data_IF_223874731239
#
_entry.id   IF_223874731239
#
_cell.length_a   1.000
_cell.length_b   1.000
_cell.length_c   1.000
_cell.angle_alpha   90.00
_cell.angle_beta   90.00
_cell.angle_gamma   90.00
#
_symmetry.space_group_name_H-M   'P 1'
#
loop_
_entity.id
_entity.type
_entity.pdbx_description
1 polymer ?
#
# COMPACT_ATOMS: atom_id res chain seq x y z
N UNK A 1 0.84 9.83 -9.17
CA UNK A 1 1.87 10.58 -8.19
C UNK A 1 2.93 10.18 -8.49
N UNK A 2 4.18 11.14 -9.00
CA UNK A 2 5.52 11.41 -9.73
C UNK A 2 6.07 12.09 -8.69
N UNK A 3 7.25 11.28 -8.14
CA UNK A 3 8.26 12.49 -7.30
C UNK A 3 9.15 12.48 -7.83
N UNK A 4 10.19 13.48 -8.04
CA UNK A 4 11.84 13.63 -8.57
C UNK A 4 11.00 13.79 -10.16
N UNK A 5 10.63 14.65 -10.78
CA UNK A 5 10.35 14.63 -12.10
C UNK A 5 11.60 15.89 -11.91
N UNK A 6 12.76 15.35 -13.33
CA UNK A 6 13.24 17.12 -13.96
C UNK A 6 12.48 17.60 -15.01
N UNK A 7 11.92 16.63 -15.88
CA UNK A 7 11.08 17.32 -16.55
C UNK A 7 9.33 17.60 -16.07
N UNK A 8 8.51 18.41 -15.88
CA UNK A 8 7.53 18.62 -15.60
C UNK A 8 6.40 17.90 -17.04
N UNK A 9 6.01 18.56 -17.86
CA UNK A 9 5.48 18.39 -18.76
C UNK A 9 5.91 17.37 -20.00
N UNK A 10 5.43 16.24 -20.11
CA UNK A 10 4.97 15.16 -21.09
C UNK A 10 5.49 15.97 -22.75
N UNK A 11 6.91 14.99 -23.07
CA UNK A 11 7.20 15.41 -24.09
C UNK A 11 6.71 15.64 -25.66
N UNK A 12 7.12 16.61 -26.57
CA UNK A 12 6.06 16.77 -27.33
C UNK A 12 4.43 17.53 -27.20
N UNK A 13 4.23 17.57 -26.42
CA UNK A 13 2.69 18.19 -25.32
C UNK A 13 3.00 19.36 -25.28
N UNK A 14 1.93 20.61 -25.47
CA UNK A 14 1.57 21.98 -25.02
C UNK A 14 0.18 21.98 -24.14
N UNK A 15 -0.40 20.62 -24.18
CA UNK A 15 -1.95 20.48 -23.68
C UNK A 15 -2.03 19.55 -22.84
N UNK A 16 -2.50 19.22 -21.90
CA UNK A 16 -3.00 17.99 -21.02
C UNK A 16 -3.67 17.03 -22.14
N UNK A 17 -4.56 17.64 -22.78
CA UNK A 17 -5.65 16.81 -23.40
C UNK A 17 -4.48 15.90 -24.43
N UNK A 18 -3.38 16.53 -24.47
CA UNK A 18 -2.31 15.62 -25.36
C UNK A 18 -1.56 14.92 -24.78
N UNK A 19 -1.44 14.63 -23.89
CA UNK A 19 -0.49 13.12 -22.80
C UNK A 19 -1.28 12.16 -22.72
N UNK A 20 -0.34 11.25 -22.49
CA UNK A 20 -1.25 9.75 -22.68
C UNK A 20 -2.51 9.52 -22.02
N UNK A 21 -3.36 9.17 -22.84
CA UNK A 21 -4.78 8.94 -21.70
C UNK A 21 -4.98 7.40 -21.04
N UNK A 22 -3.78 6.96 -21.00
CA UNK A 22 -3.53 5.68 -19.89
C UNK A 22 -2.17 6.13 -19.30
N UNK A 23 -1.75 5.28 -18.29
CA UNK A 23 -0.69 5.55 -17.07
C UNK A 23 0.53 4.76 -17.37
N UNK A 24 0.61 3.74 -18.02
CA UNK A 24 1.78 3.00 -17.88
C UNK A 24 3.13 3.56 -18.88
N UNK A 25 2.61 4.74 -20.13
CA UNK A 25 3.36 5.37 -20.45
C UNK A 25 4.00 6.70 -19.86
N UNK A 26 3.07 7.22 -18.91
CA UNK A 26 3.95 8.09 -17.90
C UNK A 26 4.89 7.80 -17.00
N UNK A 27 4.06 6.32 -16.86
CA UNK A 27 5.14 5.90 -15.48
C UNK A 27 6.53 5.39 -16.66
N UNK A 28 6.43 5.30 -17.59
CA UNK A 28 8.34 4.98 -18.18
C UNK A 28 8.63 5.99 -18.65
N UNK A 29 7.88 6.97 -18.84
CA UNK A 29 8.44 8.28 -18.76
C UNK A 29 9.17 9.10 -17.93
N UNK A 30 8.29 8.92 -16.53
CA UNK A 30 9.29 9.54 -15.56
C UNK A 30 10.12 8.58 -14.91
N UNK A 31 10.12 7.28 -14.67
CA UNK A 31 10.75 6.40 -14.80
C UNK A 31 12.21 6.84 -15.68
N UNK A 32 12.51 7.02 -16.59
CA UNK A 32 13.44 7.04 -17.26
C UNK A 32 14.04 8.42 -16.82
N UNK A 33 13.78 9.34 -16.57
CA UNK A 33 14.06 10.47 -15.38
C UNK A 33 14.81 10.05 -14.21
N UNK A 34 14.69 9.22 -13.58
CA UNK A 34 14.68 8.10 -12.52
C UNK A 34 13.74 9.02 -11.32
N UNK A 35 12.82 8.99 -11.84
CA UNK A 35 11.56 9.54 -10.86
C UNK A 35 11.15 8.03 -9.96
N UNK A 36 10.37 8.56 -8.95
CA UNK A 36 9.90 7.53 -7.90
C UNK A 36 8.03 7.76 -8.30
N UNK A 37 7.43 6.61 -9.03
CA UNK A 37 6.52 6.49 -9.44
C UNK A 37 5.46 5.84 -8.69
N UNK A 38 4.00 6.34 -8.27
CA UNK A 38 3.07 5.51 -7.91
C UNK A 38 1.42 6.02 -8.15
N UNK A 39 0.85 5.47 -7.43
CA UNK A 39 -0.61 5.92 -7.14
C UNK A 39 -1.32 6.61 -6.75
N UNK A 40 -1.77 7.64 -7.10
CA UNK A 40 -2.58 8.41 -6.06
C UNK A 40 -4.26 8.07 -5.55
N UNK A 41 -4.89 8.80 -4.60
CA UNK A 41 -6.21 8.86 -4.51
C UNK A 41 -6.62 7.44 -4.59
N UNK A 42 -6.06 6.47 -4.04
CA UNK A 42 -6.08 4.88 -4.48
C UNK A 42 -7.37 4.40 -4.51
N UNK A 43 -7.73 4.53 -3.21
CA UNK A 43 -9.58 4.37 -3.18
C UNK A 43 -10.74 4.62 -3.87
N UNK A 44 -10.16 5.46 -4.80
CA UNK A 44 -11.36 6.13 -5.78
C UNK A 44 -11.69 5.22 -7.37
N UNK A 45 -12.71 4.61 -7.43
CA UNK A 45 -13.13 3.32 -7.94
C UNK A 45 -12.96 2.48 -7.38
N UNK A 46 -12.24 1.94 -6.58
CA UNK A 46 -11.88 0.63 -5.96
C UNK A 46 -13.00 0.67 -4.35
N UNK A 47 -14.11 0.96 -4.66
CA UNK A 47 -14.85 1.08 -3.48
C UNK A 47 -15.77 -0.62 -3.28
N UNK A 48 -15.92 -0.95 -2.21
CA UNK A 48 -16.61 -2.36 -1.70
C UNK A 48 -17.37 -2.21 -0.50
N UNK A 49 -18.46 -2.76 -0.61
CA UNK A 49 -19.09 -2.77 0.71
C UNK A 49 -18.63 -3.35 2.56
N UNK A 50 -18.09 -4.38 2.30
CA UNK A 50 -17.23 -4.83 3.11
C UNK A 50 -16.00 -3.91 3.10
N UNK A 51 -15.47 -3.66 4.73
CA UNK A 51 -14.40 -3.66 5.76
C UNK A 51 -13.15 -4.92 6.08
N UNK A 52 -13.74 -5.75 5.59
CA UNK A 52 -12.66 -6.57 5.90
C UNK A 52 -11.08 -6.61 4.54
N UNK A 53 -10.09 -7.11 5.51
CA UNK A 53 -8.73 -6.98 4.75
C UNK A 53 -8.07 -8.33 4.74
N UNK A 54 -7.39 -8.91 3.75
CA UNK A 54 -7.87 -8.95 2.02
C UNK A 54 -9.73 -9.85 2.03
N UNK A 55 -10.68 -8.74 1.41
CA UNK A 55 -11.72 -9.87 0.58
C UNK A 55 -11.03 -9.31 -0.53
N UNK A 56 -12.59 -10.58 -1.46
CA UNK A 56 -12.32 -10.37 -2.38
C UNK A 56 -13.61 -9.99 -3.74
N UNK A 57 -13.97 -9.22 -2.97
CA UNK A 57 -15.49 -8.19 -3.84
C UNK A 57 -14.42 -7.64 -5.41
N UNK A 58 -15.54 -7.72 -6.04
CA UNK A 58 -14.70 -6.65 -7.29
C UNK A 58 -15.17 -5.37 -7.35
N UNK A 59 -14.09 -4.51 -7.17
CA UNK A 59 -14.86 -3.21 -7.39
C UNK A 59 -15.29 -2.58 -8.84
N UNK A 60 -15.74 -1.54 -8.79
CA UNK A 60 -15.79 -1.07 -10.44
C UNK A 60 -14.54 -0.67 -11.01
N UNK A 61 -13.52 -0.21 -10.65
CA UNK A 61 -12.45 0.07 -11.06
C UNK A 61 -12.74 1.61 -12.01
N UNK A 62 -13.89 2.03 -11.91
CA UNK A 62 -14.45 2.86 -12.62
C UNK A 62 -14.19 4.48 -12.24
N UNK A 63 -13.11 5.43 -11.27
CA UNK A 63 -12.65 6.26 -11.14
C UNK A 63 -11.32 6.49 -11.38
N UNK A 64 -10.80 7.52 -11.03
CA UNK A 64 -9.09 7.82 -11.33
C UNK A 64 -8.15 7.55 -10.25
N UNK A 65 -8.28 6.69 -9.18
CA UNK A 65 -7.64 6.15 -8.44
C UNK A 65 -6.55 5.38 -8.69
N UNK A 66 -6.23 3.98 -7.94
CA UNK A 66 -5.36 3.13 -8.04
C UNK A 66 -5.89 2.01 -9.47
N UNK A 67 -7.04 2.36 -9.83
CA UNK A 67 -7.31 1.47 -11.03
C UNK A 67 -6.36 0.72 -11.86
N UNK A 68 -5.59 1.26 -12.63
CA UNK A 68 -4.71 0.85 -13.76
C UNK A 68 -3.24 0.45 -12.89
N UNK A 69 -3.45 0.87 -11.54
CA UNK A 69 -2.38 -0.33 -10.65
C UNK A 69 -2.13 -1.58 -11.06
N UNK A 70 -3.16 -2.42 -11.02
CA UNK A 70 -3.20 -3.77 -11.28
C UNK A 70 -2.93 -4.13 -12.61
N UNK A 71 -2.59 -3.75 -13.70
CA UNK A 71 -1.91 -3.88 -14.90
C UNK A 71 -0.44 -3.21 -14.77
N UNK A 72 -0.09 -2.21 -14.23
CA UNK A 72 0.96 -1.16 -14.11
C UNK A 72 1.82 -2.20 -13.31
N UNK A 73 1.51 -2.41 -12.24
CA UNK A 73 2.45 -2.75 -11.12
C UNK A 73 3.05 -4.88 -12.00
N UNK A 74 2.31 -5.25 -13.27
CA UNK A 74 3.30 -6.22 -13.74
C UNK A 74 4.35 -5.57 -14.46
N UNK A 75 4.68 -4.65 -14.83
CA UNK A 75 5.33 -4.08 -15.73
C UNK A 75 6.34 -3.98 -14.40
N UNK A 76 7.49 -4.64 -14.85
CA UNK A 76 8.26 -4.47 -13.41
C UNK A 76 9.31 -3.25 -13.51
N UNK A 77 9.47 -2.58 -12.42
CA UNK A 77 10.28 -1.48 -11.34
C UNK A 77 8.98 0.06 -12.43
N UNK A 78 7.68 -0.35 -12.70
CA UNK A 78 7.35 0.58 -13.07
C UNK A 78 6.03 1.54 -12.36
N UNK A 79 6.02 0.57 -10.95
CA UNK A 79 5.21 1.26 -9.83
C UNK A 79 6.09 1.02 -8.05
N UNK A 80 6.72 2.06 -7.63
CA UNK A 80 6.98 2.12 -6.54
C UNK A 80 6.39 1.93 -5.55
N UNK A 81 5.17 2.66 -5.17
CA UNK A 81 4.38 3.27 -4.23
C UNK A 81 3.23 3.09 -4.52
N UNK A 82 2.12 2.85 -3.95
CA UNK A 82 0.68 3.15 -3.76
C UNK A 82 0.45 4.40 -2.53
N UNK A 83 -0.51 5.34 -2.67
CA UNK A 83 -0.52 6.53 -1.75
C UNK A 83 -2.18 5.82 -0.87
N UNK A 84 -1.83 6.20 0.33
CA UNK A 84 -2.89 6.15 1.22
C UNK A 84 -3.51 7.43 2.17
N UNK A 85 -4.33 6.94 2.88
CA UNK A 85 -4.74 8.29 3.85
C UNK A 85 -5.77 9.14 3.67
N UNK A 86 -6.57 9.29 2.49
CA UNK A 86 -6.65 10.17 2.23
C UNK A 86 -8.49 9.84 1.22
N UNK A 87 -8.66 8.46 1.04
CA UNK A 87 -9.70 7.28 0.46
C UNK A 87 -9.64 6.20 2.16
N UNK A 88 -11.34 5.21 2.21
CA UNK A 88 -11.28 4.90 3.19
C UNK A 88 -10.06 3.43 2.64
N UNK A 89 -9.95 2.97 4.00
CA UNK A 89 -8.63 2.21 4.08
C UNK A 89 -9.11 0.76 3.28
N UNK A 90 -9.79 0.15 3.58
CA UNK A 90 -10.39 -0.64 2.97
C UNK A 90 -9.95 -0.93 1.52
N UNK A 91 -10.53 -0.06 0.81
CA UNK A 91 -10.47 0.39 -0.60
C UNK A 91 -8.96 0.50 -1.28
N UNK A 92 -8.50 1.19 -0.24
CA UNK A 92 -6.80 1.60 -0.77
C UNK A 92 -5.75 0.27 -0.64
N UNK A 93 -5.88 -0.59 0.60
CA UNK A 93 -5.34 -1.38 1.20
C UNK A 93 -5.20 -2.86 0.10
N UNK A 94 -6.76 -3.07 0.11
CA UNK A 94 -6.94 -4.20 -0.54
C UNK A 94 -6.07 -4.75 -2.01
N UNK A 95 -6.34 -3.69 -2.93
CA UNK A 95 -5.76 -4.02 -4.11
C UNK A 95 -4.20 -4.32 -3.78
N UNK A 96 -3.69 -3.49 -2.97
CA UNK A 96 -2.45 -3.41 -2.93
C UNK A 96 -1.78 -4.80 -1.61
N UNK A 97 -2.57 -5.09 -0.57
CA UNK A 97 -2.36 -6.68 -0.18
C UNK A 97 -2.56 -7.85 -0.87
N UNK A 98 -3.41 -7.45 -1.93
CA UNK A 98 -3.48 -9.03 -3.43
C UNK A 98 -2.30 -9.23 -3.92
N UNK A 99 -2.07 -7.62 -4.38
CA UNK A 99 -0.43 -7.71 -5.45
C UNK A 99 0.61 -8.40 -4.46
N UNK A 100 0.51 -7.73 -2.93
CA UNK A 100 1.73 -8.38 -2.13
C UNK A 100 1.42 -9.88 -2.02
N UNK A 101 0.63 -10.60 -1.88
CA UNK A 101 0.42 -11.18 -1.58
C UNK A 101 0.83 -12.52 -3.04
N UNK A 102 0.80 -12.11 -4.02
CA UNK A 102 1.26 -12.86 -4.88
C UNK A 102 2.67 -12.20 -5.52
N UNK A 103 3.24 -11.75 -4.99
CA UNK A 103 4.58 -11.54 -4.36
C UNK A 103 5.27 -9.81 -5.20
N UNK A 104 4.81 -9.07 -5.52
CA UNK A 104 4.70 -7.96 -5.89
C UNK A 104 5.11 -6.66 -4.94
N UNK A 105 6.10 -6.36 -4.83
CA UNK A 105 7.13 -5.67 -3.60
C UNK A 105 6.75 -4.04 -3.61
N UNK A 106 5.93 -3.63 -4.09
CA UNK A 106 5.45 -2.11 -3.91
C UNK A 106 5.23 -2.02 -2.67
N UNK A 107 5.56 -0.34 -2.68
CA UNK A 107 5.49 0.62 -1.04
C UNK A 107 4.28 0.78 -0.99
N UNK A 108 3.98 1.69 0.38
CA UNK A 108 2.60 1.98 0.59
C UNK A 108 3.11 3.70 1.02
N UNK A 109 2.44 5.02 0.63
CA UNK A 109 2.85 6.56 1.10
C UNK A 109 1.88 6.82 1.85
N UNK A 110 1.83 7.90 2.54
CA UNK A 110 0.66 8.44 2.72
C UNK A 110 0.63 9.97 2.29
N UNK A 111 -0.45 10.38 1.97
CA UNK A 111 -0.69 11.60 1.07
C UNK A 111 -2.45 12.10 1.53
N UNK A 112 -2.86 13.78 1.38
CA UNK A 112 -3.58 14.02 1.47
C UNK A 112 -4.65 14.80 0.44
N UNK A 113 -4.29 14.84 -0.42
CA UNK A 113 -4.44 15.33 -1.53
C UNK A 113 -5.37 16.64 -1.38
N UNK A 114 -4.51 17.89 -0.48
CA UNK A 114 -5.09 18.90 -0.04
C UNK A 114 -5.06 20.00 -0.83
N UNK A 115 -6.13 20.87 -1.55
CA UNK A 115 -7.08 20.90 -0.90
C UNK A 115 -8.93 19.77 -1.36
N UNK A 116 -8.29 19.51 -2.54
CA UNK A 116 -8.92 18.59 -3.33
C UNK A 116 -10.08 17.55 -2.81
N UNK A 117 -9.48 16.91 -2.32
CA UNK A 117 -10.16 15.61 -1.49
C UNK A 117 -11.13 16.22 -0.35
N UNK A 118 -10.08 17.49 0.11
CA UNK A 118 -11.09 17.70 1.66
C UNK A 118 -10.87 19.05 1.81
N UNK A 119 -11.20 19.91 2.20
CA UNK A 119 -10.88 21.09 2.55
C UNK A 119 -10.58 21.18 4.17
N UNK A 120 -9.92 20.01 5.06
CA UNK A 120 -10.28 19.74 6.49
C UNK A 120 -9.16 20.25 6.79
N UNK A 121 -7.82 19.76 6.41
CA UNK A 121 -6.37 19.90 6.93
C UNK A 121 -5.57 19.50 6.01
N UNK A 122 -4.03 20.15 6.46
CA UNK A 122 -2.78 19.80 5.73
C UNK A 122 -2.56 18.26 6.42
N UNK A 123 -1.99 16.97 5.66
CA UNK A 123 -1.42 16.28 6.95
C UNK A 123 -2.12 15.63 7.30
N UNK A 124 -3.63 15.31 6.55
CA UNK A 124 -4.21 14.36 7.44
C UNK A 124 -3.55 12.70 6.60
N UNK A 125 -3.55 12.22 5.93
CA UNK A 125 -2.33 11.74 6.08
C UNK A 125 -0.79 11.69 5.36
N UNK A 126 -0.02 11.12 5.91
CA UNK A 126 1.08 11.40 6.53
C UNK A 126 2.23 10.10 5.97
N UNK A 127 3.44 10.32 5.46
CA UNK A 127 4.73 9.33 5.37
C UNK A 127 5.41 10.12 6.21
N UNK A 128 6.02 9.45 7.26
CA UNK A 128 7.23 9.48 7.80
C UNK A 128 8.16 8.34 7.32
N UNK A 129 9.26 9.29 7.06
CA UNK A 129 10.66 8.11 6.73
C UNK A 129 11.68 8.88 7.36
N UNK A 130 12.65 7.57 7.56
CA UNK A 130 13.70 7.46 8.40
C UNK A 130 14.80 7.74 6.90
N UNK A 131 15.72 8.56 7.45
CA UNK A 131 16.98 9.30 6.89
C UNK A 131 18.39 9.87 7.36
N UNK A 132 19.05 9.45 6.83
CA UNK A 132 20.45 9.08 6.83
C UNK A 132 21.00 10.35 7.31
N UNK A 133 21.44 11.27 7.93
CA UNK A 133 22.20 12.95 8.15
C UNK A 133 21.01 13.74 8.02
N UNK A 134 21.33 14.69 7.04
CA UNK A 134 20.57 15.77 6.91
C UNK A 134 19.38 15.42 6.01
N UNK A 135 17.89 15.90 6.37
CA UNK A 135 17.03 15.62 5.78
C UNK A 135 17.28 16.70 4.00
N UNK A 136 16.21 16.23 3.10
CA UNK A 136 16.88 16.75 1.83
C UNK A 136 15.45 16.44 1.02
N UNK A 137 14.84 16.64 0.14
CA UNK A 137 14.15 16.37 -0.15
C UNK A 137 14.11 15.18 -1.29
N UNK A 138 15.56 14.73 -2.09
CA UNK A 138 16.38 13.73 -2.32
C UNK A 138 16.14 12.93 -1.52
N UNK A 139 16.96 12.83 -0.39
CA UNK A 139 17.13 11.59 0.87
C UNK A 139 15.39 11.17 1.48
N UNK A 140 14.54 12.09 1.55
CA UNK A 140 12.97 11.82 1.53
C UNK A 140 12.54 11.44 0.49
N UNK A 141 12.52 11.11 -0.60
CA UNK A 141 12.16 10.37 -2.12
C UNK A 141 12.69 9.27 -1.82
N UNK A 142 14.32 8.85 -1.50
CA UNK A 142 14.75 8.15 -1.55
C UNK A 142 14.47 6.60 -0.38
N UNK A 143 13.84 7.37 0.55
CA UNK A 143 12.81 6.93 1.68
C UNK A 143 11.66 6.16 1.41
N UNK A 144 10.93 6.39 0.42
CA UNK A 144 9.74 6.40 -0.23
C UNK A 144 10.18 5.39 -1.58
N UNK A 145 10.57 5.78 -1.79
CA UNK A 145 11.58 4.45 -3.29
C UNK A 145 11.91 3.33 -2.25
N UNK A 146 12.46 3.03 -1.34
CA UNK A 146 13.38 1.86 -0.74
C UNK A 146 11.88 1.57 0.43
N UNK A 147 11.03 1.88 0.72
CA UNK A 147 10.02 1.82 1.79
C UNK A 147 10.31 2.19 2.94
N UNK A 148 11.11 2.80 3.47
CA UNK A 148 12.15 3.57 4.98
C UNK A 148 10.88 4.17 5.29
N UNK A 149 9.62 4.21 5.11
CA UNK A 149 8.66 4.88 5.91
C UNK A 149 7.29 4.27 6.40
N UNK A 150 6.38 4.87 7.10
CA UNK A 150 5.53 4.17 7.42
C UNK A 150 4.06 5.34 6.88
N UNK A 151 2.95 4.50 7.01
CA UNK A 151 1.62 5.57 7.04
C UNK A 151 0.95 6.40 8.16
N UNK A 152 0.76 7.32 8.01
CA UNK A 152 -0.23 7.55 9.33
C UNK A 152 -0.61 8.85 9.72
N UNK A 153 -1.99 8.74 10.14
CA UNK A 153 -2.93 10.18 10.13
C UNK A 153 -2.16 11.43 10.99
N UNK A 154 -1.01 11.16 11.39
CA UNK A 154 -0.24 11.84 12.25
C UNK A 154 -0.66 11.83 14.07
N UNK A 155 -1.51 10.58 14.53
CA UNK A 155 -1.75 10.42 16.25
C UNK A 155 -1.24 9.38 15.85
N UNK A 156 -0.67 8.19 15.23
CA UNK A 156 0.05 6.53 15.36
C UNK A 156 0.96 6.75 15.12
N UNK A 157 2.05 5.90 15.34
CA UNK A 157 3.49 6.22 15.02
C UNK A 157 4.45 4.63 15.04
N UNK A 158 4.51 3.92 13.73
CA UNK A 158 4.99 2.89 13.60
C UNK A 158 6.75 2.76 13.36
N UNK A 159 7.80 3.06 14.02
CA UNK A 159 9.10 3.47 13.87
C UNK A 159 9.90 2.07 13.95
N UNK A 160 10.72 2.33 13.66
CA UNK A 160 12.05 1.84 13.67
C UNK A 160 11.08 -0.25 13.68
N UNK A 161 10.40 -0.38 12.42
CA UNK A 161 10.06 -2.09 12.34
C UNK A 161 10.85 -2.93 11.65
N UNK A 162 11.33 -3.54 11.96
CA UNK A 162 12.04 -4.84 11.92
C UNK A 162 12.09 -6.54 11.89
N UNK A 163 12.47 -6.74 11.16
CA UNK A 163 11.89 -8.36 11.20
C UNK A 163 13.65 -9.33 11.48
N UNK A 164 13.85 -9.62 12.42
CA UNK A 164 15.51 -10.58 12.37
C UNK A 164 16.53 -9.31 12.36
N UNK A 165 16.24 -8.46 13.02
CA UNK A 165 17.18 -7.14 13.41
C UNK A 165 17.23 -6.34 12.29
N UNK A 166 16.33 -6.56 10.81
CA UNK A 166 16.90 -6.36 9.69
C UNK A 166 15.88 -5.47 9.73
N UNK A 167 15.78 -3.89 9.42
CA UNK A 167 14.75 -3.09 9.00
C UNK A 167 14.32 -2.55 7.98
N UNK A 168 12.67 -2.24 7.60
CA UNK A 168 12.15 -1.94 6.79
C UNK A 168 12.60 -0.85 5.86
N UNK A 169 12.58 -1.33 4.78
CA UNK A 169 13.41 -0.43 3.45
C UNK A 169 15.03 -0.30 3.72
N UNK A 170 15.44 -1.61 4.12
CA UNK A 170 16.86 -1.59 4.12
C UNK A 170 17.15 -2.62 3.04
N UNK A 171 18.30 -3.45 2.77
CA UNK A 171 18.51 -4.26 1.65
C UNK A 171 17.76 -5.04 1.36
N UNK A 172 16.86 -4.51 0.48
CA UNK A 172 15.77 -4.41 -0.12
C UNK A 172 14.42 -4.96 0.50
N UNK A 173 14.28 -5.15 1.84
CA UNK A 173 13.23 -5.16 2.52
C UNK A 173 13.23 -6.98 2.76
N UNK A 174 14.26 -7.07 2.81
CA UNK A 174 14.50 -8.91 2.68
C UNK A 174 15.49 -9.35 3.51
N UNK A 175 14.22 -10.56 4.11
CA UNK A 175 15.00 -11.42 5.10
C UNK A 175 15.02 -12.64 4.45
N UNK A 176 16.03 -13.65 5.13
CA UNK A 176 16.20 -15.07 4.52
C UNK A 176 15.78 -16.01 5.77
N UNK A 177 14.75 -17.06 5.69
CA UNK A 177 14.29 -17.89 6.78
C UNK A 177 14.53 -19.31 6.16
N UNK A 178 14.51 -20.35 7.35
CA UNK A 178 14.24 -21.75 6.58
C UNK A 178 13.16 -21.95 6.64
N UNK A 179 12.47 -23.12 6.12
CA UNK A 179 11.11 -23.44 6.56
C UNK A 179 10.64 -23.44 7.69
N UNK A 180 9.45 -22.79 8.47
CA UNK A 180 9.45 -23.55 9.29
C UNK A 180 10.51 -22.10 11.22
N UNK A 181 11.28 -21.37 10.11
CA UNK A 181 11.79 -20.48 10.83
C UNK A 181 10.90 -19.56 11.77
N UNK A 182 10.92 -19.00 12.52
CA UNK A 182 10.69 -17.88 13.25
C UNK A 182 11.46 -16.41 13.36
N UNK A 183 10.04 -15.23 12.54
CA UNK A 183 10.14 -14.31 12.73
C UNK A 183 9.94 -13.92 13.35
N UNK A 184 11.42 -12.82 14.34
CA UNK A 184 11.39 -12.42 15.51
C UNK A 184 11.14 -10.55 14.49
N UNK A 185 10.15 -9.96 15.60
CA UNK A 185 9.49 -8.14 14.71
C UNK A 185 9.51 -7.44 16.61
N UNK A 186 10.07 -6.31 15.69
CA UNK A 186 10.35 -5.62 16.91
C UNK A 186 10.00 -4.16 15.92
N UNK A 187 9.34 -3.16 16.79
CA UNK A 187 9.09 -1.98 16.70
C UNK A 187 8.79 -0.63 17.92
N UNK A 188 8.65 0.12 17.68
CA UNK A 188 8.71 1.54 18.23
C UNK A 188 7.34 2.13 17.92
N UNK A 189 6.15 2.01 18.84
CA UNK A 189 4.67 2.38 18.89
C UNK A 189 4.97 3.54 19.72
N UNK A 190 3.93 4.40 19.11
CA UNK A 190 3.46 5.43 20.17
C UNK A 190 1.95 6.08 19.39
N UNK A 191 0.84 6.19 20.01
CA UNK A 191 -0.54 6.84 19.72
C UNK A 191 -0.68 7.81 20.45
N UNK A 192 -1.94 8.91 20.09
CA UNK A 192 -2.50 9.63 21.18
C UNK A 192 -4.27 9.37 20.78
N UNK A 193 -4.40 9.12 21.74
CA UNK A 193 -5.93 9.18 21.83
C UNK A 193 -6.94 9.84 22.67
N UNK A 194 -7.70 10.76 23.06
CA UNK A 194 -8.38 11.17 23.74
C UNK A 194 -8.69 10.30 24.91
N UNK A 195 -8.63 10.54 26.13
CA UNK A 195 -8.96 9.71 27.59
C UNK A 195 -10.69 9.20 27.46
N UNK A 196 -11.75 10.38 26.71
CA UNK A 196 -13.05 10.32 26.43
C UNK A 196 -13.38 10.06 24.70
N UNK A 197 -13.70 8.58 24.58
CA UNK A 197 -13.90 8.58 23.18
C UNK A 197 -15.12 9.30 22.50
N UNK A 198 -14.50 9.51 21.50
CA UNK A 198 -15.27 10.70 20.24
C UNK A 198 -15.90 9.58 19.73
N UNK A 199 -17.34 9.58 19.94
CA UNK A 199 -18.49 8.77 19.46
C UNK A 199 -18.86 9.29 18.29
N UNK A 200 -18.93 11.03 17.68
CA UNK A 200 -19.30 11.22 16.64
C UNK A 200 -17.74 10.88 15.70
N UNK A 201 -17.03 10.35 15.79
CA UNK A 201 -16.20 9.22 14.91
C UNK A 201 -16.64 7.82 14.64
N UNK A 202 -16.42 7.34 16.09
CA UNK A 202 -16.77 5.71 16.40
C UNK A 202 -17.59 5.11 15.43
N UNK A 203 -18.69 5.58 15.72
CA UNK A 203 -20.19 5.42 15.13
C UNK A 203 -20.15 5.64 13.46
N UNK A 204 -19.50 6.55 12.87
CA UNK A 204 -19.12 6.78 11.53
C UNK A 204 -19.03 5.31 10.63
N UNK A 205 -19.56 4.86 9.68
CA UNK A 205 -19.38 3.82 8.90
C UNK A 205 -18.02 3.98 8.29
N UNK A 206 -17.51 2.87 7.94
CA UNK A 206 -15.94 3.12 7.23
C UNK A 206 -15.23 3.91 6.43
N UNK A 207 -16.60 3.93 5.63
CA UNK A 207 -16.66 4.40 4.08
C UNK A 207 -17.28 6.26 4.16
N UNK A 208 -17.15 6.68 5.77
CA UNK A 208 -17.35 8.34 5.97
C UNK A 208 -16.06 8.59 6.49
N UNK A 209 -15.63 9.93 6.26
CA UNK A 209 -14.28 10.67 6.27
C UNK A 209 -14.86 11.27 8.02
N UNK A 210 -13.92 10.76 8.82
CA UNK A 210 -12.01 11.05 8.67
C UNK A 210 -12.58 9.27 8.32
N UNK A 211 -11.22 8.97 7.50
CA UNK A 211 -11.58 7.54 6.64
C UNK A 211 -10.35 6.66 7.73
N UNK A 212 -8.99 7.50 8.04
CA UNK A 212 -7.91 6.88 8.40
C UNK A 212 -8.18 7.97 9.75
N UNK A 213 -8.21 7.40 10.93
CA UNK A 213 -7.87 8.32 12.41
C UNK A 213 -8.11 7.06 13.33
N UNK A 214 -7.18 7.35 14.24
CA UNK A 214 -6.57 6.52 15.77
C UNK A 214 -8.27 6.66 16.82
N UNK A 215 -9.07 6.99 16.31
CA UNK A 215 -10.34 6.87 17.17
C UNK A 215 -10.95 5.79 16.82
N UNK A 216 -11.36 5.80 15.42
CA UNK A 216 -11.55 4.37 15.03
C UNK A 216 -10.77 3.05 15.42
N UNK A 217 -9.42 2.86 16.15
CA UNK A 217 -8.95 2.04 16.28
C UNK A 217 -9.29 1.72 18.20
N UNK A 218 -9.73 2.90 18.45
CA UNK A 218 -9.95 2.49 19.76
C UNK A 218 -10.38 0.90 20.03
N UNK A 219 -9.65 0.50 21.29
CA UNK A 219 -10.21 -0.78 22.27
C UNK A 219 -11.39 -0.26 23.13
N UNK A 220 -12.74 -0.73 22.62
CA UNK A 220 -14.06 -0.23 23.60
C UNK A 220 -13.75 1.52 24.28
N UNK A 221 -14.11 1.31 25.14
CA UNK A 221 -14.28 2.52 26.19
C UNK A 221 -12.53 2.98 26.34
N UNK A 222 -11.67 2.19 26.24
CA UNK A 222 -10.18 2.03 26.79
C UNK A 222 -9.71 3.16 26.30
N UNK A 223 -8.33 4.22 26.29
CA UNK A 223 -7.52 4.67 25.48
C UNK A 223 -6.19 4.09 24.77
N UNK A 224 -7.02 2.79 24.57
CA UNK A 224 -5.74 1.63 24.30
C UNK A 224 -6.35 1.75 22.56
N UNK A 225 -5.16 1.20 22.04
CA UNK A 225 -5.13 0.99 20.36
C UNK A 225 -4.46 -0.48 20.59
N UNK A 226 -4.85 -0.76 18.98
CA UNK A 226 -4.34 -2.28 18.57
C UNK A 226 -2.71 -2.35 17.79
N UNK A 227 -2.18 -2.65 18.07
CA UNK A 227 -0.86 -2.76 17.48
C UNK A 227 -0.74 -4.19 17.01
N UNK A 228 -1.18 -4.46 15.53
CA UNK A 228 -1.19 -5.96 14.69
C UNK A 228 0.12 -5.84 13.84
N UNK A 229 0.45 -7.68 14.52
CA UNK A 229 1.32 -7.86 13.21
C UNK A 229 0.43 -8.04 11.84
N UNK A 230 0.90 -7.74 11.03
CA UNK A 230 0.03 -8.39 9.75
C UNK A 230 1.01 -9.68 8.69
N UNK A 231 0.95 -10.56 8.48
CA UNK A 231 1.33 -11.35 7.64
C UNK A 231 0.34 -11.98 6.09
N UNK A 232 0.89 -11.53 5.07
CA UNK A 232 0.04 -11.79 4.17
C UNK A 232 -1.45 -11.12 4.02
N UNK A 233 -1.54 -9.96 4.52
CA UNK A 233 -2.86 -9.11 4.63
C UNK A 233 -3.69 -9.57 5.69
N UNK A 234 -3.36 -10.38 6.55
CA UNK A 234 -4.07 -10.89 8.08
C UNK A 234 -3.56 -10.27 9.29
N UNK A 235 -4.11 -10.10 10.08
CA UNK A 235 -3.42 -10.28 11.80
C UNK A 235 -3.14 -11.43 12.30
N UNK A 236 -1.54 -11.50 12.17
CA UNK A 236 -1.31 -12.92 12.91
C UNK A 236 -1.01 -12.60 14.41
N UNK A 237 -0.72 -11.78 14.86
CA UNK A 237 -0.97 -11.31 16.44
C UNK A 237 -1.23 -9.79 16.65
N UNK A 238 -1.56 -9.86 17.54
CA UNK A 238 -2.26 -8.51 18.43
C UNK A 238 -1.53 -8.09 19.98
N UNK A 239 -0.93 -6.68 19.75
CA UNK A 239 -0.95 -6.41 21.15
C UNK A 239 -1.38 -5.19 21.15
N UNK A 240 -2.05 -4.49 22.41
CA UNK A 240 -2.65 -2.97 22.86
C UNK A 240 -1.71 -2.57 23.46
N UNK A 241 -1.31 -1.24 23.16
CA UNK A 241 -0.83 0.20 23.18
C UNK A 241 -1.78 1.32 24.06
N UNK A 242 -1.23 2.09 24.94
CA UNK A 242 -1.60 3.04 25.85
C UNK A 242 -1.56 4.52 24.70
N UNK A 243 -2.45 4.72 24.28
CA UNK A 243 -2.95 5.55 23.41
C UNK A 243 -2.16 7.63 24.20
N UNK A 244 -0.83 7.65 24.84
CA UNK A 244 -0.97 8.56 25.59
C UNK A 244 0.00 9.20 24.96
N UNK A 245 0.76 8.95 24.17
CA UNK A 245 2.16 9.54 22.88
C UNK A 245 2.83 9.34 23.66
N UNK A 246 3.07 8.54 24.43
CA UNK A 246 4.47 7.64 25.00
C UNK A 246 5.35 6.76 24.06
N UNK A 247 6.32 6.61 23.80
CA UNK A 247 6.93 5.90 22.70
C UNK A 247 6.92 4.33 23.82
N UNK A 248 6.67 3.21 22.82
CA UNK A 248 6.56 1.74 23.55
C UNK A 248 7.26 0.80 22.88
N UNK A 249 7.79 0.17 23.18
CA UNK A 249 8.73 -0.90 22.24
C UNK A 249 7.38 -2.19 22.67
N UNK A 250 7.18 -2.55 21.41
CA UNK A 250 6.65 -3.89 21.19
C UNK A 250 7.67 -4.56 20.02
N UNK A 251 7.31 -6.23 20.15
CA UNK A 251 7.94 -7.25 19.88
C UNK A 251 6.79 -8.33 19.12
N UNK A 252 6.69 -8.94 18.48
CA UNK A 252 6.21 -10.38 18.22
C UNK A 252 7.04 -11.49 17.50
N UNK A 253 6.54 -12.25 17.42
CA UNK A 253 7.33 -13.60 17.21
C UNK A 253 6.60 -14.36 16.29
N UNK A 254 6.83 -14.87 14.87
CA UNK A 254 5.84 -15.89 14.22
C UNK A 254 6.35 -16.79 13.34
N UNK A 255 6.37 -17.90 13.61
CA UNK A 255 6.78 -19.17 12.56
C UNK A 255 6.21 -19.22 10.97
N UNK A 256 7.38 -19.29 9.96
CA UNK A 256 6.48 -19.20 8.96
C UNK A 256 7.23 -20.47 7.81
N UNK A 257 6.17 -20.76 7.21
CA UNK A 257 6.26 -21.97 6.82
C UNK A 257 6.32 -21.70 5.25
N UNK A 258 6.14 -20.34 4.99
CA UNK A 258 5.95 -20.32 3.18
C UNK A 258 6.86 -18.77 2.84
N UNK A 259 7.12 -18.31 2.07
CA UNK A 259 7.66 -16.91 2.06
C UNK A 259 6.29 -16.12 1.96
N UNK A 260 7.04 -14.89 2.63
CA UNK A 260 5.49 -13.92 3.31
C UNK A 260 6.07 -12.91 3.08
N UNK A 261 5.21 -11.63 2.78
CA UNK A 261 5.60 -10.58 3.52
C UNK A 261 5.12 -10.25 4.88
N UNK A 262 5.79 -9.21 5.65
CA UNK A 262 5.54 -8.88 7.16
C UNK A 262 5.08 -7.34 7.28
N UNK A 263 4.33 -6.61 8.08
CA UNK A 263 4.14 -5.27 8.30
C UNK A 263 4.06 -5.16 9.60
N UNK A 264 3.34 -3.98 10.32
CA UNK A 264 2.67 -3.49 11.89
C UNK A 264 2.06 -2.57 11.01
N UNK A 265 0.58 -2.63 11.72
CA UNK A 265 -0.40 -1.51 11.90
C UNK A 265 -1.14 -1.50 13.35
N UNK A 266 -1.60 0.00 13.05
CA UNK A 266 -2.57 0.36 13.96
C UNK A 266 -3.80 0.91 12.96
N UNK A 267 -4.75 -0.12 13.01
CA UNK A 267 -6.18 -0.11 11.93
C UNK A 267 -6.97 0.33 12.71
N UNK A 268 -7.58 1.76 11.43
CA UNK A 268 -7.06 2.30 10.47
C UNK A 268 -5.99 3.55 10.27
N UNK A 269 -4.99 4.04 11.44
CA UNK A 269 -4.56 4.80 11.56
C UNK A 269 -3.19 4.78 11.26
N UNK A 270 -2.49 4.00 11.28
CA UNK A 270 -1.36 4.15 10.57
C UNK A 270 -0.87 2.44 10.23
N UNK A 271 0.41 2.53 9.18
CA UNK A 271 0.64 1.32 8.69
C UNK A 271 2.23 1.31 7.88
N UNK A 272 2.95 0.10 8.03
CA UNK A 272 4.64 0.35 7.82
C UNK A 272 4.31 -0.36 6.82
N UNK A 273 5.37 -0.01 6.04
CA UNK A 273 6.08 -0.41 4.58
C UNK A 273 6.30 -2.12 5.10
N UNK A 274 6.42 -3.26 4.01
CA UNK A 274 6.58 -4.69 4.38
C UNK A 274 8.29 -4.96 4.53
N UNK A 275 8.25 -6.01 5.03
CA UNK A 275 9.94 -6.60 4.70
C UNK A 275 9.18 -7.98 4.38
N UNK A 276 10.04 -8.61 3.51
CA UNK A 276 9.52 -9.96 2.74
C UNK A 276 10.48 -10.71 3.56
N UNK A 277 9.99 -11.71 4.09
CA UNK A 277 10.44 -12.87 4.44
C UNK A 277 10.35 -14.02 3.40
N UNK A 278 12.52 -14.55 2.55
CA UNK A 278 11.66 -15.46 1.97
C UNK A 278 12.22 -16.80 2.73
N UNK A 279 11.32 -17.64 2.13
CA UNK A 279 11.19 -18.91 2.87
C UNK A 279 12.12 -19.90 1.87
N UNK A 280 13.62 -20.41 2.34
CA UNK A 280 14.17 -21.57 1.22
C UNK A 280 14.03 -20.70 0.11
N UNK A 281 13.95 -19.72 -0.36
CA UNK A 281 14.82 -18.86 -2.11
C UNK A 281 13.06 -18.78 -2.56
N UNK A 282 11.58 -19.63 -2.30
CA UNK A 282 10.49 -19.66 -2.99
C UNK A 282 9.83 -18.51 -3.04
N UNK A 283 9.38 -17.60 -4.33
CA UNK A 283 8.84 -16.42 -4.26
C UNK A 283 7.94 -16.32 -3.42
N UNK A 284 7.23 -15.02 -2.68
CA UNK A 284 5.78 -14.72 -2.00
C UNK A 284 4.98 -15.14 -2.79
N UNK A 285 3.90 -16.36 -2.92
CA UNK A 285 2.60 -16.64 -3.56
C UNK A 285 1.56 -17.29 -2.73
N UNK A 286 1.29 -16.34 -1.75
CA UNK A 286 1.00 -16.53 -0.12
C UNK A 286 -0.80 -16.91 -0.63
N UNK A 287 -1.30 -17.01 -1.84
CA UNK A 287 -2.79 -16.53 -1.89
C UNK A 287 -2.98 -17.04 -3.22
N UNK A 288 -3.61 -18.25 -3.56
CA UNK A 288 -4.09 -18.41 -5.42
C UNK A 288 -5.46 -17.72 -5.71
N UNK A 289 -5.99 -17.60 -4.57
CA UNK A 289 -7.25 -16.66 -4.01
C UNK A 289 -7.21 -15.06 -4.50
N UNK A 290 -6.17 -14.66 -4.08
CA UNK A 290 -5.35 -13.19 -4.71
C UNK A 290 -4.75 -12.91 -6.16
N UNK A 291 -4.23 -14.68 -6.04
CA UNK A 291 -3.70 -14.09 -7.89
C UNK A 291 -4.94 -14.38 -8.66
N UNK A 292 -6.08 -15.28 -8.75
CA UNK A 292 -7.45 -15.33 -9.07
C UNK A 292 -8.37 -13.90 -9.37
N UNK A 293 -8.07 -13.12 -7.77
CA UNK A 293 -8.54 -12.25 -7.81
C UNK A 293 -8.34 -10.51 -8.81
N UNK A 294 -6.13 -10.63 -8.42
CA UNK A 294 -5.55 -10.16 -9.62
C UNK A 294 -6.09 -10.10 -11.02
N UNK A 295 -6.56 -11.55 -11.52
CA UNK A 295 -6.74 -11.69 -12.98
C UNK A 295 -7.96 -11.25 -13.27
N UNK A 296 -9.06 -11.13 -12.17
CA UNK A 296 -10.52 -10.80 -12.33
C UNK A 296 -10.12 -9.56 -12.32
N UNK A 297 -9.47 -8.59 -11.81
CA UNK A 297 -9.49 -7.26 -11.37
C UNK A 297 -8.74 -6.63 -12.85
N UNK A 298 -7.78 -7.13 -13.67
CA UNK A 298 -6.80 -6.80 -14.86
C UNK A 298 -8.51 -6.97 -15.85
N UNK A 299 -9.16 -7.57 -15.66
CA UNK A 299 -10.64 -7.80 -16.84
C UNK A 299 -11.37 -6.78 -15.95
N UNK A 300 -11.51 -6.66 -15.71
CA UNK A 300 -12.55 -5.44 -14.91
C UNK A 300 -12.19 -4.56 -14.60
N UNK A 301 -10.49 -3.63 -14.73
CA UNK A 301 -9.87 -2.42 -15.44
C UNK A 301 -10.40 -2.46 -16.55
N UNK A 302 -9.81 -2.99 -17.36
CA UNK A 302 -10.20 -3.08 -18.95
C UNK A 302 -11.02 -2.77 -19.31
N UNK A 303 -12.64 -3.48 -18.59
CA UNK A 303 -13.65 -2.74 -19.14
C UNK A 303 -14.17 -0.98 -18.94
N UNK A 304 -13.26 -0.59 -18.19
CA UNK A 304 -13.92 0.88 -17.65
C UNK A 304 -12.56 1.88 -18.40
N UNK A 305 -11.48 0.94 -18.24
CA UNK A 305 -10.86 1.92 -18.70
C UNK A 305 -10.28 1.97 -20.23
N UNK A 306 -10.36 0.93 -21.51
CA UNK A 306 -10.06 0.93 -22.71
C UNK A 306 -11.37 1.58 -23.47
N UNK A 307 -12.32 1.97 -23.13
CA UNK A 307 -12.95 2.65 -23.49
C UNK A 307 -12.69 4.42 -23.97
N UNK A 308 -11.76 4.83 -22.78
CA UNK A 308 -11.19 6.11 -22.26
C UNK A 308 -9.62 5.85 -22.89
N UNK A 309 -9.09 4.75 -23.72
CA UNK A 309 -8.22 4.69 -23.81
C UNK A 309 -7.82 5.65 -25.50
N UNK A 310 -7.06 6.94 -25.76
CA UNK A 310 -6.95 6.97 -27.51
C UNK A 310 -6.78 6.12 -28.18
N UNK A 311 -7.86 6.36 -29.49
CA UNK A 311 -7.72 5.10 -30.56
C UNK A 311 -6.21 4.60 -30.93
N UNK A 312 -5.28 5.56 -30.70
CA UNK A 312 -3.76 5.50 -31.49
C UNK A 312 -3.17 4.45 -30.30
N UNK A 313 -3.28 4.52 -29.33
CA UNK A 313 -2.99 3.97 -28.05
C UNK A 313 -3.66 2.82 -27.88
N UNK A 314 -4.61 2.11 -28.29
CA UNK A 314 -5.06 1.01 -28.31
C UNK A 314 -4.70 0.21 -28.09
N UNK A 315 -3.81 -0.47 -29.29
CA UNK A 315 -2.62 -1.79 -29.62
C UNK A 315 -1.90 -1.73 -28.81
N UNK A 316 -0.82 -0.74 -28.20
CA UNK A 316 -0.13 -0.70 -26.97
C UNK A 316 -0.79 -1.12 -25.48
N UNK A 317 -1.79 -0.67 -25.40
CA UNK A 317 -2.89 -0.60 -23.70
C UNK A 317 -3.05 -2.82 -24.21
N UNK A 318 -3.71 -2.74 -25.35
CA UNK A 318 -4.01 -4.07 -25.44
C UNK A 318 -3.09 -5.05 -24.67
N UNK A 319 -1.91 -4.82 -25.58
CA UNK A 319 -0.33 -5.95 -25.09
C UNK A 319 -0.24 -5.78 -23.84
N UNK A 320 -0.32 -4.53 -23.26
CA UNK A 320 0.00 -4.62 -21.59
C UNK A 320 -0.98 -5.06 -20.79
N UNK A 321 -1.61 -4.92 -20.90
CA UNK A 321 -3.32 -5.75 -20.17
C UNK A 321 -3.10 -7.32 -20.76
N UNK A 322 -2.56 -7.40 -21.59
CA UNK A 322 -2.44 -9.39 -22.10
C UNK A 322 -1.19 -9.11 -21.58
N UNK A 323 0.02 -8.75 -21.14
CA UNK A 323 1.29 -9.30 -20.56
C UNK A 323 0.59 -9.66 -19.15
N UNK A 324 -0.41 -8.42 -18.77
CA UNK A 324 -1.01 -8.55 -17.02
C UNK A 324 -1.65 -9.73 -16.71
N UNK A 325 -2.70 -10.36 -17.51
CA UNK A 325 -3.07 -11.45 -17.49
C UNK A 325 -2.34 -12.77 -17.75
N UNK A 326 -1.17 -12.89 -18.05
CA UNK A 326 -0.59 -13.44 -18.56
C UNK A 326 0.45 -13.65 -16.94
N UNK A 327 0.93 -12.58 -17.03
CA UNK A 327 1.76 -12.64 -15.38
C UNK A 327 0.84 -13.41 -14.00
N UNK A 328 -0.35 -12.69 -14.23
CA UNK A 328 -1.22 -13.21 -13.10
C UNK A 328 -1.64 -14.35 -12.95
N UNK A 329 -2.29 -15.60 -14.73
CA UNK A 329 -1.95 -17.11 -14.81
C UNK A 329 -0.77 -17.50 -14.51
N UNK A 330 0.22 -17.04 -14.23
CA UNK A 330 1.73 -17.90 -14.25
C UNK A 330 1.30 -17.67 -12.87
N UNK A 331 1.29 -16.71 -12.15
CA UNK A 331 1.15 -16.41 -10.47
C UNK A 331 -0.07 -17.92 -9.62
N UNK A 332 -1.06 -17.53 -10.75
CA UNK A 332 -2.01 -18.81 -10.09
C UNK A 332 -1.57 -20.33 -10.23
N UNK A 333 -0.71 -20.10 -11.23
CA UNK A 333 -0.57 -21.92 -11.44
C UNK A 333 1.18 -21.89 -10.32
N UNK A 334 1.73 -21.22 -9.83
CA UNK A 334 2.92 -21.17 -9.07
C UNK A 334 1.97 -21.21 -7.41
N UNK A 335 0.84 -20.72 -7.03
CA UNK A 335 -0.15 -20.45 -6.05
C UNK A 335 -0.13 -22.10 -5.62
N UNK A 336 -0.03 -22.36 -4.15
CA UNK A 336 -0.91 -23.38 -3.50
C UNK A 336 -1.89 -23.83 -3.72
N UNK A 337 -2.72 -24.51 -3.81
CA UNK A 337 -4.10 -24.57 -4.39
C UNK A 337 -5.03 -24.94 -2.98
N UNK A 338 -5.97 -24.25 -3.35
CA UNK A 338 -6.41 -23.91 -2.13
C UNK A 338 -6.40 -22.16 -0.90
N UNK A 339 -5.24 -21.67 -1.45
CA UNK A 339 -4.53 -20.46 -0.49
C UNK A 339 -5.29 -19.35 -1.23
#
# INVERSE_FOLDING_TARGET
MLLGLKEQDYPGTSRIEQWPTWDLPILKWAKAQGAVTGFAHSGWGLGVATAELPNHEMPGFDSIGANEYIMDVTHEGMVDFISAADTPAPWELNIWYHTLNVGFRTRISGETDFPCISGNRVGQGRSYGKVDGRLSYGSWIESIRAGRTYVSDGRSHLMDFAVNGHEAGTGGSEVSLPVGGVARVTLKVAAWLDPVPNEAVRSLPFFQSPYWDVERARIGSSREVPVELVVNGRPADRKSALADGTVREVSFEVPLRASSWLAARVYPSAHTNPVFAIVDGRPIRASRRSAEWCLAAVSQCWTQKAPKIAPGALDEAREAYAHARETYRRRIDESPPGS
#
